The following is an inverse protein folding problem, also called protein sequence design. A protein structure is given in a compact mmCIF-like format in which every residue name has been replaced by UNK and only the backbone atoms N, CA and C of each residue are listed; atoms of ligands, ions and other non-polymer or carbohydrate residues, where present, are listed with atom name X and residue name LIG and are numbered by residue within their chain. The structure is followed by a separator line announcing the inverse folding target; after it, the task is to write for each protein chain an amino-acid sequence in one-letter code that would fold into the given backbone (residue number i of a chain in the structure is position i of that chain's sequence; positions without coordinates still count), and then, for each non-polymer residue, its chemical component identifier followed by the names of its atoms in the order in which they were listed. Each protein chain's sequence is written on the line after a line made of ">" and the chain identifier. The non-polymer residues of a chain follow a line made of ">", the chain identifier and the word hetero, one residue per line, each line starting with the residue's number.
data_IF_156180654054
#
_entry.id   IF_156180654054
#
_cell.length_a   1.000
_cell.length_b   1.000
_cell.length_c   1.000
_cell.angle_alpha   90.00
_cell.angle_beta   90.00
_cell.angle_gamma   90.00
#
_symmetry.space_group_name_H-M   'P 1'
#
loop_
_entity.id
_entity.type
_entity.pdbx_description
1 polymer ?
#
# COMPACT_ATOMS: atom_id res chain seq x y z
N UNK A 1 19.23 6.15 7.79
CA UNK A 1 19.90 5.43 6.52
C UNK A 1 21.97 5.40 6.93
N UNK A 2 22.64 6.29 7.39
CA UNK A 2 24.12 6.12 7.03
C UNK A 2 24.18 5.45 8.35
N UNK A 3 24.16 5.23 9.23
CA UNK A 3 24.52 3.89 10.14
C UNK A 3 24.13 2.25 9.88
N UNK A 4 22.85 1.83 9.26
CA UNK A 4 22.94 0.65 8.92
C UNK A 4 23.91 0.00 7.65
N UNK A 5 24.09 1.12 6.78
CA UNK A 5 25.07 0.61 5.53
C UNK A 5 26.69 0.59 6.10
N UNK A 6 26.41 1.71 6.95
CA UNK A 6 28.00 1.80 8.08
C UNK A 6 28.21 0.37 8.27
N UNK A 7 27.12 -0.06 9.14
CA UNK A 7 27.33 -1.25 10.00
C UNK A 7 27.51 -2.51 9.12
N UNK A 8 26.79 -2.41 8.04
CA UNK A 8 26.40 -3.51 7.00
C UNK A 8 27.84 -3.63 5.98
N UNK A 9 28.72 -2.76 5.98
CA UNK A 9 29.64 -2.55 5.00
C UNK A 9 30.62 -2.81 6.08
N UNK A 10 31.05 -2.63 7.79
CA UNK A 10 31.75 -2.90 8.63
C UNK A 10 32.09 -4.15 8.49
N UNK A 11 30.70 -4.95 8.98
CA UNK A 11 30.51 -6.47 9.28
C UNK A 11 30.51 -6.87 8.13
N UNK A 12 30.65 -6.94 6.78
CA UNK A 12 30.65 -7.65 5.77
C UNK A 12 32.47 -6.87 5.10
N UNK A 13 32.86 -6.25 5.83
CA UNK A 13 34.92 -6.04 5.26
C UNK A 13 34.74 -6.42 6.29
N UNK A 14 34.88 -6.72 7.47
CA UNK A 14 35.31 -7.29 8.96
C UNK A 14 35.15 -9.12 8.23
N UNK A 15 33.81 -9.27 7.52
CA UNK A 15 33.73 -11.04 7.21
C UNK A 15 34.68 -11.79 6.25
N UNK A 16 35.38 -10.37 5.11
CA UNK A 16 36.18 -10.62 4.44
C UNK A 16 37.48 -10.58 4.52
N UNK A 17 37.79 -9.95 5.75
CA UNK A 17 38.79 -9.97 6.50
C UNK A 17 39.52 -11.28 6.85
N UNK A 18 39.01 -12.10 7.21
CA UNK A 18 39.26 -13.34 8.21
C UNK A 18 39.60 -14.25 6.75
N UNK A 19 38.83 -14.58 5.69
CA UNK A 19 39.74 -15.17 4.77
C UNK A 19 40.62 -14.75 4.21
N UNK A 20 41.11 -13.40 4.08
CA UNK A 20 42.56 -12.67 3.49
C UNK A 20 43.22 -12.94 4.76
N UNK A 21 43.60 -12.64 6.21
CA UNK A 21 44.08 -13.02 7.03
C UNK A 21 44.75 -14.59 7.13
N UNK A 22 43.49 -15.52 6.73
CA UNK A 22 43.67 -16.74 6.99
C UNK A 22 44.44 -17.19 5.88
N UNK A 23 44.85 -16.68 4.38
CA UNK A 23 45.61 -16.62 3.28
C UNK A 23 46.86 -16.10 3.90
N UNK A 24 46.91 -15.24 4.53
CA UNK A 24 48.47 -14.69 4.56
C UNK A 24 49.13 -15.44 5.56
N UNK A 25 48.34 -15.69 6.36
CA UNK A 25 48.74 -16.57 8.18
C UNK A 25 49.52 -18.03 7.45
N UNK A 26 49.19 -18.58 6.07
CA UNK A 26 49.18 -20.05 5.50
C UNK A 26 50.62 -19.88 5.12
N UNK A 27 51.12 -18.72 5.30
CA UNK A 27 52.46 -18.54 4.72
C UNK A 27 53.81 -18.55 5.71
N UNK A 28 53.36 -18.74 6.97
CA UNK A 28 53.81 -18.51 8.53
C UNK A 28 54.24 -19.67 8.48
N UNK A 29 55.41 -20.30 9.87
CA UNK A 29 55.78 -21.66 10.40
C UNK A 29 54.90 -22.22 11.23
N UNK A 30 54.24 -22.79 11.56
CA UNK A 30 53.24 -24.35 11.60
C UNK A 30 53.22 -23.19 13.42
N UNK A 31 54.43 -23.37 14.11
CA UNK A 31 55.44 -23.30 15.56
C UNK A 31 54.26 -22.01 15.82
N UNK A 32 54.19 -20.70 15.17
CA UNK A 32 54.11 -19.23 15.36
C UNK A 32 52.45 -19.20 15.10
N UNK A 33 51.84 -20.51 14.31
CA UNK A 33 50.42 -19.81 14.32
C UNK A 33 49.49 -19.88 15.12
N UNK A 34 49.56 -20.85 16.17
CA UNK A 34 48.32 -20.78 17.53
C UNK A 34 48.30 -19.49 17.92
N UNK A 35 48.83 -18.60 17.97
CA UNK A 35 48.65 -17.24 17.97
C UNK A 35 47.68 -16.33 17.58
N UNK A 36 47.60 -16.59 15.81
CA UNK A 36 46.60 -16.40 15.27
C UNK A 36 45.71 -16.94 14.91
N UNK A 37 45.32 -17.94 15.46
CA UNK A 37 44.38 -18.41 14.81
C UNK A 37 43.10 -18.57 15.72
N UNK A 38 43.53 -17.91 17.03
CA UNK A 38 42.23 -17.52 17.76
C UNK A 38 41.87 -16.08 17.01
N UNK A 39 42.77 -15.22 16.94
CA UNK A 39 42.24 -14.13 15.69
C UNK A 39 41.64 -14.41 14.92
N UNK A 40 41.84 -14.80 13.92
CA UNK A 40 41.08 -15.66 12.83
C UNK A 40 39.87 -16.29 12.85
N UNK A 41 39.78 -17.19 14.17
CA UNK A 41 38.84 -17.62 14.82
C UNK A 41 37.40 -16.67 15.37
N UNK A 42 38.06 -15.27 15.63
CA UNK A 42 37.06 -14.55 16.89
C UNK A 42 36.73 -13.41 15.29
N UNK A 43 37.50 -13.81 14.77
CA UNK A 43 37.54 -12.31 13.69
C UNK A 43 35.86 -13.23 12.39
N UNK A 44 36.47 -14.78 12.40
CA UNK A 44 35.42 -15.14 11.64
C UNK A 44 33.91 -15.25 12.35
N UNK A 45 34.00 -15.50 13.39
CA UNK A 45 32.66 -15.69 14.42
C UNK A 45 32.01 -14.59 14.10
N UNK A 46 32.82 -13.00 14.59
CA UNK A 46 32.10 -11.56 14.17
C UNK A 46 31.58 -11.48 12.48
N UNK A 47 32.09 -11.96 11.51
CA UNK A 47 32.20 -11.67 10.44
C UNK A 47 30.96 -12.61 9.68
N UNK A 48 30.61 -13.80 10.71
CA UNK A 48 29.93 -14.78 9.87
C UNK A 48 28.59 -15.13 10.78
N UNK A 49 28.93 -14.98 12.22
CA UNK A 49 28.04 -15.52 13.56
C UNK A 49 27.05 -14.12 13.38
N UNK A 50 27.21 -13.34 13.93
CA UNK A 50 27.11 -11.87 13.80
C UNK A 50 26.30 -11.61 13.01
N UNK A 51 26.20 -11.40 11.65
CA UNK A 51 25.28 -11.25 10.62
C UNK A 51 24.50 -11.90 10.03
N UNK A 52 24.48 -13.58 10.70
CA UNK A 52 23.89 -14.58 10.52
C UNK A 52 22.80 -14.92 11.62
N UNK A 53 23.23 -14.08 13.15
CA UNK A 53 22.75 -13.80 14.44
C UNK A 53 21.55 -12.66 14.12
N UNK A 54 21.82 -11.40 13.32
CA UNK A 54 21.38 -10.65 12.76
C UNK A 54 20.17 -10.81 12.05
N UNK A 55 20.53 -11.66 11.01
CA UNK A 55 19.93 -12.04 9.84
C UNK A 55 18.48 -12.38 10.35
N UNK A 56 19.03 -13.57 11.57
CA UNK A 56 17.72 -14.39 12.19
C UNK A 56 17.23 -13.47 12.82
N UNK A 57 17.67 -12.70 13.31
CA UNK A 57 16.77 -11.66 14.73
C UNK A 57 15.75 -11.05 13.55
N UNK A 58 16.08 -10.32 12.96
CA UNK A 58 15.07 -9.46 11.98
C UNK A 58 14.07 -10.40 10.99
N UNK A 59 15.05 -11.88 10.96
CA UNK A 59 13.68 -12.85 10.59
C UNK A 59 12.77 -13.31 11.14
N UNK A 60 13.07 -13.88 12.63
CA UNK A 60 12.58 -13.98 13.61
C UNK A 60 11.33 -13.12 13.93
N UNK A 61 11.73 -11.90 13.45
CA UNK A 61 10.62 -10.70 13.87
C UNK A 61 9.81 -10.24 13.06
N UNK A 62 9.98 -10.89 11.95
CA UNK A 62 9.41 -10.65 10.48
C UNK A 62 8.37 -12.33 10.90
N UNK A 63 8.15 -12.87 11.74
CA UNK A 63 7.35 -14.12 11.85
C UNK A 63 6.58 -14.10 13.28
N UNK A 64 7.06 -13.65 14.45
CA UNK A 64 6.57 -12.91 15.77
C UNK A 64 5.47 -11.72 15.54
N UNK A 65 4.46 -11.78 15.11
CA UNK A 65 3.49 -11.23 15.23
C UNK A 65 2.65 -11.10 16.34
N UNK A 66 3.25 -11.11 17.21
CA UNK A 66 3.03 -11.20 18.31
C UNK A 66 1.97 -9.94 18.98
N UNK A 67 1.22 -8.60 18.25
CA UNK A 67 0.78 -7.50 18.53
C UNK A 67 -0.63 -8.28 18.50
N UNK A 68 -1.60 -7.58 19.48
CA UNK A 68 -3.50 -7.68 18.91
C UNK A 68 -3.55 -6.24 18.14
N UNK A 69 -4.16 -6.37 16.98
CA UNK A 69 -4.45 -5.05 16.15
C UNK A 69 -5.94 -5.04 16.65
N UNK A 70 -5.52 -3.34 16.62
CA UNK A 70 -7.22 -3.06 16.73
C UNK A 70 -8.38 -2.97 15.33
N UNK A 71 -9.37 -3.34 15.37
CA UNK A 71 -9.99 -3.63 14.17
C UNK A 71 -10.23 -2.37 13.07
N UNK A 72 -10.09 -3.20 11.92
CA UNK A 72 -10.38 -2.40 10.78
C UNK A 72 -11.31 -2.85 9.86
N UNK A 73 -11.53 -1.78 8.93
CA UNK A 73 -12.85 -2.82 7.75
C UNK A 73 -11.97 -1.97 6.56
N UNK A 74 -11.64 -3.32 6.18
CA UNK A 74 -11.36 -3.26 4.58
C UNK A 74 -12.48 -3.45 3.60
N UNK A 75 -12.42 -3.33 2.06
CA UNK A 75 -12.52 -3.50 1.27
C UNK A 75 -12.44 -4.81 1.20
N UNK A 76 -13.29 -5.71 0.13
CA UNK A 76 -12.63 -7.12 -0.48
C UNK A 76 -12.85 -7.04 -1.77
N UNK A 77 -11.93 -7.86 -2.63
CA UNK A 77 -11.90 -7.84 -3.68
C UNK A 77 -13.45 -8.43 -4.37
N UNK A 78 -13.62 -8.33 -5.88
CA UNK A 78 -14.88 -8.74 -6.84
C UNK A 78 -15.67 -8.00 -5.95
N UNK A 79 -16.75 -8.31 -6.77
CA UNK A 79 -18.15 -7.53 -6.28
C UNK A 79 -19.33 -8.23 -5.29
N UNK A 80 -19.55 -7.11 -4.53
CA UNK A 80 -20.81 -7.60 -3.71
C UNK A 80 -22.08 -8.40 -4.80
N UNK A 81 -22.86 -9.38 -4.02
CA UNK A 81 -24.55 -9.57 -4.82
C UNK A 81 -25.45 -8.42 -5.46
N UNK A 82 -25.03 -7.10 -4.28
CA UNK A 82 -26.07 -5.88 -5.19
C UNK A 82 -25.28 -5.18 -6.02
N UNK A 83 -24.13 -5.63 -6.35
CA UNK A 83 -23.55 -4.73 -7.17
C UNK A 83 -22.27 -3.55 -6.44
N UNK A 84 -22.09 -3.30 -5.32
CA UNK A 84 -20.68 -3.19 -4.57
C UNK A 84 -20.31 -3.63 -3.53
N UNK A 85 -18.78 -3.35 -3.32
CA UNK A 85 -17.76 -4.47 -2.57
C UNK A 85 -18.54 -4.69 -1.21
N UNK A 86 -18.47 -6.03 -1.14
CA UNK A 86 -18.51 -6.85 -0.03
C UNK A 86 -17.11 -5.97 0.76
N UNK A 87 -17.24 -5.89 2.41
CA UNK A 87 -16.59 -5.47 3.35
C UNK A 87 -16.24 -6.63 4.56
N UNK A 88 -14.93 -6.57 4.93
CA UNK A 88 -14.07 -7.43 5.75
C UNK A 88 -13.74 -6.99 7.54
N UNK A 89 -13.91 -6.83 8.50
CA UNK A 89 -13.78 -6.36 9.48
C UNK A 89 -12.84 -7.21 9.86
N UNK A 90 -11.38 -6.74 9.86
CA UNK A 90 -9.83 -7.52 10.20
C UNK A 90 -9.17 -7.09 11.62
N UNK A 91 -8.80 -8.35 12.45
CA UNK A 91 -8.30 -7.79 13.45
C UNK A 91 -7.78 -9.06 14.47
N UNK A 92 -6.98 -8.82 15.67
CA UNK A 92 -6.14 -9.91 15.96
C UNK A 92 -6.02 -9.27 17.63
N UNK A 93 -6.33 -10.38 18.32
CA UNK A 93 -6.49 -10.54 19.88
C UNK A 93 -5.06 -11.55 19.95
N UNK A 94 -4.67 -10.89 21.58
CA UNK A 94 -3.33 -11.66 22.37
C UNK A 94 -4.01 -13.07 22.56
N UNK A 95 -4.85 -13.25 22.88
CA UNK A 95 -5.73 -14.41 23.25
C UNK A 95 -6.89 -15.04 22.60
N UNK A 96 -7.29 -16.43 21.96
CA UNK A 96 -8.00 -16.37 21.37
C UNK A 96 -9.24 -15.70 21.43
N UNK A 97 -10.14 -15.36 21.13
CA UNK A 97 -11.30 -15.24 21.40
C UNK A 97 -12.71 -15.43 20.17
N UNK A 98 -13.95 -15.33 21.09
CA UNK A 98 -14.84 -15.51 19.98
C UNK A 98 -15.81 -14.13 20.10
N UNK A 99 -15.85 -13.60 18.45
CA UNK A 99 -16.42 -12.69 18.50
C UNK A 99 -17.75 -12.39 17.61
N UNK A 100 -18.35 -11.34 18.17
CA UNK A 100 -20.00 -11.03 17.35
C UNK A 100 -19.66 -9.47 16.86
N UNK A 101 -20.23 -9.81 15.08
CA UNK A 101 -20.07 -8.28 14.67
C UNK A 101 -21.61 -8.29 14.42
N UNK A 102 -22.54 -6.99 15.10
CA UNK A 102 -23.50 -6.75 15.01
C UNK A 102 -23.32 -6.24 13.74
N UNK A 103 -24.62 -5.83 12.63
CA UNK A 103 -24.58 -5.14 11.53
C UNK A 103 -26.07 -4.78 10.84
N UNK A 104 -26.59 -3.61 9.90
CA UNK A 104 -27.37 -3.48 9.58
C UNK A 104 -28.08 -1.79 9.02
N UNK A 105 -29.07 -1.73 8.06
CA UNK A 105 -29.11 -0.41 7.85
C UNK A 105 -29.82 0.63 8.54
N UNK A 106 -30.89 0.08 9.34
CA UNK A 106 -31.79 0.68 9.88
C UNK A 106 -31.66 0.43 11.72
N UNK A 107 -30.92 -0.43 11.54
CA UNK A 107 -30.62 -1.20 12.76
C UNK A 107 -29.55 -2.37 13.43
N UNK A 108 -29.13 -2.50 14.12
CA UNK A 108 -27.83 -3.68 13.92
C UNK A 108 -28.55 -5.09 14.40
N UNK A 109 -29.21 -5.25 13.17
CA UNK A 109 -31.07 -6.43 13.09
C UNK A 109 -29.86 -7.70 12.46
N UNK A 110 -28.59 -7.65 11.53
CA UNK A 110 -27.71 -8.88 11.13
C UNK A 110 -26.97 -9.46 12.36
N UNK A 111 -26.12 -10.32 12.30
CA UNK A 111 -24.94 -11.05 12.76
C UNK A 111 -24.19 -11.66 12.58
N UNK A 112 -22.99 -11.76 12.46
CA UNK A 112 -22.06 -12.86 12.45
C UNK A 112 -20.91 -13.15 13.48
N UNK A 113 -21.63 -14.26 13.99
CA UNK A 113 -21.11 -14.87 15.22
C UNK A 113 -19.84 -16.02 14.24
N UNK A 114 -18.51 -15.74 15.04
CA UNK A 114 -17.52 -16.67 14.87
C UNK A 114 -17.96 -17.85 15.74
N UNK A 115 -17.55 -19.24 14.75
CA UNK A 115 -17.90 -20.26 15.07
C UNK A 115 -16.91 -20.90 16.43
N UNK A 116 -15.78 -20.99 16.49
CA UNK A 116 -14.25 -20.86 17.71
C UNK A 116 -13.81 -20.06 17.79
N UNK A 117 -13.19 -19.92 19.31
CA UNK A 117 -12.07 -18.95 19.24
C UNK A 117 -11.11 -18.91 18.78
N UNK A 118 -10.17 -17.87 17.82
CA UNK A 118 -9.09 -17.69 17.07
C UNK A 118 -8.29 -16.28 18.05
N UNK A 119 -7.07 -16.21 17.40
CA UNK A 119 -6.71 -15.16 17.48
C UNK A 119 -6.31 -13.92 16.09
N UNK A 120 -7.07 -14.59 14.98
CA UNK A 120 -7.29 -13.85 13.97
C UNK A 120 -8.64 -13.72 13.23
N UNK A 121 -9.06 -13.05 13.16
CA UNK A 121 -10.61 -12.42 13.07
C UNK A 121 -10.93 -11.80 11.59
N UNK A 122 -11.81 -12.31 11.24
CA UNK A 122 -12.10 -12.25 9.65
C UNK A 122 -13.77 -11.88 9.99
N UNK A 123 -14.26 -11.03 10.06
CA UNK A 123 -16.19 -11.26 10.10
C UNK A 123 -16.58 -10.37 8.60
N UNK A 124 -16.80 -11.23 7.74
CA UNK A 124 -17.24 -10.70 6.11
C UNK A 124 -18.73 -10.10 6.26
N UNK A 125 -18.82 -8.58 5.92
CA UNK A 125 -20.40 -8.17 5.73
C UNK A 125 -21.13 -8.30 4.00
N UNK A 126 -21.20 -9.20 3.55
CA UNK A 126 -21.78 -9.74 2.57
C UNK A 126 -22.95 -9.06 2.44
N UNK A 127 -23.03 -9.54 0.75
CA UNK A 127 -24.69 -8.63 0.26
C UNK A 127 -25.27 -7.40 0.96
N UNK A 128 -24.58 -6.50 1.18
CA UNK A 128 -24.85 -4.27 1.41
C UNK A 128 -25.29 -4.51 0.04
N UNK A 129 -26.39 -3.29 0.31
CA UNK A 129 -26.99 -2.76 -0.62
C UNK A 129 -26.64 -1.52 -1.01
N UNK A 130 -26.66 -1.13 -2.42
CA UNK A 130 -26.27 -0.04 -3.23
C UNK A 130 -26.87 0.95 -2.49
N UNK A 131 -26.40 2.52 -2.08
CA UNK A 131 -26.86 3.72 -1.78
C UNK A 131 -27.46 3.51 -0.15
N UNK A 132 -27.29 2.91 0.37
CA UNK A 132 -27.17 2.41 2.21
C UNK A 132 -26.45 3.01 3.07
N UNK A 133 -26.86 3.39 3.92
CA UNK A 133 -26.23 4.05 5.11
C UNK A 133 -26.23 2.15 6.08
N UNK A 134 -24.98 1.90 6.61
CA UNK A 134 -25.08 0.65 7.40
C UNK A 134 -24.07 1.11 8.73
N UNK A 135 -25.39 0.54 9.77
CA UNK A 135 -24.33 0.61 11.57
C UNK A 135 -23.37 -0.08 11.74
N UNK A 136 -22.82 -1.14 12.39
CA UNK A 136 -21.82 -1.93 12.37
C UNK A 136 -21.37 -1.82 14.07
N UNK A 137 -21.09 -2.78 14.74
CA UNK A 137 -20.86 -3.01 16.08
C UNK A 137 -19.83 -4.09 16.51
N UNK A 138 -19.16 -4.00 16.99
CA UNK A 138 -17.99 -5.27 17.19
C UNK A 138 -18.53 -5.58 18.57
N UNK A 139 -18.82 -6.89 19.38
CA UNK A 139 -19.41 -6.92 20.43
C UNK A 139 -20.07 -6.16 20.97
N UNK A 140 -19.48 -5.07 22.38
CA UNK A 140 -20.16 -4.77 22.88
C UNK A 140 -19.55 -2.74 22.94
N UNK A 141 -19.07 -3.42 21.99
CA UNK A 141 -17.78 -1.86 21.56
C UNK A 141 -18.90 -0.44 21.03
N UNK A 142 -18.65 0.98 20.48
CA UNK A 142 -18.92 1.70 19.83
C UNK A 142 -20.03 1.05 18.77
N UNK A 143 -20.70 1.86 18.41
CA UNK A 143 -21.72 1.74 16.90
C UNK A 143 -20.91 2.52 16.29
N UNK A 144 -20.50 2.62 14.68
CA UNK A 144 -20.01 2.84 13.68
C UNK A 144 -20.89 2.84 12.97
N UNK A 145 -20.64 3.57 11.76
CA UNK A 145 -21.57 3.30 10.45
C UNK A 145 -20.55 4.19 8.79
N UNK A 146 -21.12 3.36 7.98
CA UNK A 146 -20.28 3.34 6.66
C UNK A 146 -21.45 3.90 5.46
N UNK A 147 -21.12 4.13 4.43
CA UNK A 147 -22.08 4.29 3.11
C UNK A 147 -21.49 3.65 2.16
N UNK A 148 -22.41 2.43 1.41
CA UNK A 148 -22.35 2.42 -0.03
C UNK A 148 -22.57 2.95 -0.60
N UNK A 149 -21.48 2.94 -2.01
CA UNK A 149 -21.83 3.60 -3.72
C UNK A 149 -23.41 3.18 -3.86
N UNK A 150 -23.88 4.25 -5.02
CA UNK A 150 -25.13 4.22 -5.14
C UNK A 150 -24.99 4.07 -7.00
N UNK A 151 -26.32 4.19 -7.27
CA UNK A 151 -26.46 4.63 -9.07
C UNK A 151 -25.41 5.46 -9.38
N UNK A 152 -26.06 6.55 -8.65
CA UNK A 152 -25.86 8.00 -9.07
C UNK A 152 -24.32 8.40 -9.07
N UNK A 153 -23.54 8.07 -7.86
CA UNK A 153 -22.49 7.92 -7.48
C UNK A 153 -21.74 6.24 -7.23
N UNK A 154 -21.20 5.81 -8.67
CA UNK A 154 -20.91 4.58 -8.36
C UNK A 154 -19.61 4.36 -7.62
N UNK A 155 -18.45 5.06 -7.48
CA UNK A 155 -17.86 5.25 -6.45
C UNK A 155 -17.40 6.64 -5.86
N UNK A 156 -17.34 6.83 -4.41
CA UNK A 156 -16.65 8.17 -4.17
C UNK A 156 -15.33 7.72 -3.19
N UNK A 157 -14.20 8.31 -3.81
CA UNK A 157 -12.72 7.52 -2.89
C UNK A 157 -11.95 8.12 -2.93
N UNK A 158 -11.31 8.41 -1.57
CA UNK A 158 -9.80 9.17 -1.55
C UNK A 158 -8.65 8.46 -1.26
N UNK A 159 -7.63 9.02 -1.81
CA UNK A 159 -6.23 7.85 -2.63
C UNK A 159 -5.23 8.58 -2.34
N UNK A 160 -4.33 8.24 -1.48
CA UNK A 160 -2.69 8.50 -1.36
C UNK A 160 -1.73 7.65 -1.05
N UNK A 161 -0.80 7.89 -1.30
CA UNK A 161 0.22 6.88 -0.76
C UNK A 161 1.28 7.72 -0.30
N UNK A 162 2.39 6.72 0.15
CA UNK A 162 3.57 6.99 0.58
C UNK A 162 3.83 7.89 2.06
N UNK A 163 3.67 7.41 2.96
CA UNK A 163 2.76 7.75 4.58
C UNK A 163 4.70 7.40 5.21
N UNK A 164 5.26 6.51 4.39
CA UNK A 164 6.44 6.19 5.35
C UNK A 164 6.53 6.03 7.07
N UNK A 165 5.57 5.11 7.48
CA UNK A 165 5.56 5.54 9.23
C UNK A 165 6.90 4.42 10.11
N UNK A 166 7.14 4.71 10.46
CA UNK A 166 8.73 4.26 10.68
C UNK A 166 10.43 4.79 10.30
N UNK A 167 9.87 5.75 9.31
CA UNK A 167 11.32 6.71 8.82
C UNK A 167 11.25 7.98 10.00
N UNK A 168 12.14 7.76 10.74
CA UNK A 168 12.82 8.53 11.93
C UNK A 168 12.33 10.16 11.62
N UNK A 169 11.60 10.14 13.29
CA UNK A 169 11.09 11.76 13.82
C UNK A 169 12.60 13.17 13.25
N UNK A 170 13.34 12.98 12.54
CA UNK A 170 13.80 13.89 12.17
C UNK A 170 12.85 15.08 11.46
N UNK A 171 12.33 16.17 12.27
CA UNK A 171 11.07 16.93 11.72
C UNK A 171 11.54 17.53 10.41
N UNK A 172 12.59 17.25 9.40
CA UNK A 172 12.93 17.89 8.28
C UNK A 172 12.98 16.62 7.22
N UNK A 173 13.03 15.42 7.29
CA UNK A 173 13.28 14.52 6.25
C UNK A 173 12.04 13.04 6.52
N UNK A 174 11.23 13.23 7.99
CA UNK A 174 10.98 11.67 7.96
C UNK A 174 9.33 11.62 8.03
N UNK A 175 8.54 10.57 7.61
CA UNK A 175 6.91 10.82 7.57
C UNK A 175 6.37 11.46 8.97
N UNK A 176 5.52 12.16 8.86
CA UNK A 176 4.53 12.95 9.68
C UNK A 176 3.06 12.11 9.80
N UNK A 177 2.92 11.29 10.51
CA UNK A 177 1.50 10.70 11.02
C UNK A 177 0.42 12.11 11.11
N UNK A 178 0.71 13.09 11.53
CA UNK A 178 -0.32 14.11 11.82
C UNK A 178 -1.02 14.32 10.41
N UNK A 179 -0.35 14.40 9.20
CA UNK A 179 -0.46 14.78 7.49
C UNK A 179 -1.75 13.60 7.30
N UNK A 180 -1.50 12.76 7.71
CA UNK A 180 -2.16 11.86 7.50
C UNK A 180 -3.60 11.86 8.34
N UNK A 181 -3.24 12.00 9.56
CA UNK A 181 -4.49 12.20 10.46
C UNK A 181 -5.75 13.03 9.93
N UNK A 182 -4.72 14.41 9.61
CA UNK A 182 -5.65 15.24 8.66
C UNK A 182 -6.63 15.03 7.76
N UNK A 183 -5.64 14.58 6.78
CA UNK A 183 -6.30 14.15 5.50
C UNK A 183 -7.71 13.32 6.12
N UNK A 184 -7.27 12.05 6.91
CA UNK A 184 -8.03 10.91 6.74
C UNK A 184 -9.76 11.56 7.77
N UNK A 185 -9.38 12.89 8.81
CA UNK A 185 -10.02 13.29 9.48
C UNK A 185 -11.03 13.84 8.51
N UNK A 186 -11.10 14.61 7.44
CA UNK A 186 -11.74 15.04 6.64
C UNK A 186 -12.79 14.05 5.71
N UNK A 187 -11.88 13.36 5.33
CA UNK A 187 -12.37 11.75 4.91
C UNK A 187 -12.96 10.84 5.24
N UNK A 188 -13.42 11.43 6.40
CA UNK A 188 -14.06 10.50 7.67
C UNK A 188 -15.59 11.56 7.86
N UNK A 189 -15.49 12.52 7.39
CA UNK A 189 -16.80 13.61 8.10
C UNK A 189 -17.76 13.07 7.54
N UNK A 190 -18.89 12.66 7.94
CA UNK A 190 -20.02 12.53 7.15
C UNK A 190 -20.56 12.71 6.09
N UNK A 191 -20.29 14.30 5.81
CA UNK A 191 -21.09 15.21 4.96
C UNK A 191 -20.03 15.26 3.64
N UNK A 192 -19.11 14.43 3.96
CA UNK A 192 -17.82 14.83 2.78
C UNK A 192 -18.22 13.23 2.29
N UNK A 193 -18.78 11.83 2.58
CA UNK A 193 -19.81 11.21 1.85
C UNK A 193 -18.53 10.22 1.08
N UNK A 194 -17.36 9.61 1.53
CA UNK A 194 -16.33 9.01 1.10
C UNK A 194 -16.84 7.20 1.18
N UNK A 195 -16.78 6.39 0.30
CA UNK A 195 -16.96 5.29 0.56
C UNK A 195 -16.27 4.49 0.72
N UNK A 196 -14.61 4.63 0.40
CA UNK A 196 -13.54 4.39 0.80
C UNK A 196 -12.43 4.90 0.49
N UNK A 197 -11.41 4.74 1.45
CA UNK A 197 -9.80 5.35 1.02
C UNK A 197 -8.66 4.30 0.55
N UNK A 198 -8.11 4.63 -0.11
CA UNK A 198 -7.16 3.80 -0.66
C UNK A 198 -6.09 4.57 -0.91
N UNK A 199 -5.02 2.84 -0.14
CA UNK A 199 -3.45 3.71 -0.14
C UNK A 199 -2.61 3.07 -1.11
N UNK A 200 -2.00 3.90 -2.07
CA UNK A 200 -1.18 3.66 -2.98
C UNK A 200 0.55 2.81 -2.63
N UNK A 201 0.73 2.18 -1.96
CA UNK A 201 1.68 1.90 -1.38
C UNK A 201 2.63 2.58 -0.39
N UNK A 202 4.09 2.11 0.15
CA UNK A 202 4.64 2.52 0.69
C UNK A 202 3.87 3.36 1.97
N UNK A 203 3.35 2.42 2.76
CA UNK A 203 2.39 2.38 4.17
C UNK A 203 3.90 2.98 4.86
N UNK A 204 4.46 1.82 5.06
CA UNK A 204 5.72 1.86 5.99
C UNK A 204 6.89 1.98 5.41
N UNK A 205 8.09 1.91 6.22
CA UNK A 205 9.46 2.54 5.41
C UNK A 205 10.13 1.04 5.27
N UNK A 206 10.07 0.12 6.41
CA UNK A 206 10.84 -0.78 5.89
C UNK A 206 10.08 -2.16 5.73
N UNK A 207 9.19 -2.37 6.01
CA UNK A 207 8.02 -3.71 5.52
C UNK A 207 8.22 -4.80 7.09
N UNK A 208 9.51 -5.28 7.18
CA UNK A 208 10.02 -5.99 8.27
C UNK A 208 9.61 -5.31 10.00
N UNK A 209 9.57 -4.56 10.23
CA UNK A 209 9.61 -4.06 11.62
C UNK A 209 8.13 -4.12 11.45
N UNK A 210 7.48 -4.55 12.84
CA UNK A 210 6.50 -4.58 13.72
C UNK A 210 5.59 -3.50 13.60
N UNK A 211 6.44 -2.27 14.85
CA UNK A 211 6.39 -1.26 15.20
C UNK A 211 5.96 -0.42 13.97
N UNK A 212 6.39 -0.34 13.38
CA UNK A 212 6.05 0.73 12.08
C UNK A 212 4.68 0.34 11.58
N UNK A 213 4.37 -1.27 11.19
CA UNK A 213 3.00 -1.31 10.99
C UNK A 213 2.09 -1.30 12.04
N UNK A 214 2.32 -1.35 13.43
CA UNK A 214 1.56 -0.66 14.62
C UNK A 214 0.78 0.14 14.64
N UNK A 215 1.99 1.24 14.12
CA UNK A 215 2.18 2.85 14.85
C UNK A 215 1.14 3.28 12.77
N UNK A 216 0.86 2.59 11.93
CA UNK A 216 0.08 2.46 10.88
C UNK A 216 -1.29 1.75 11.17
N UNK A 217 -0.96 1.04 12.03
CA UNK A 217 -2.83 0.84 12.18
C UNK A 217 -2.96 1.65 13.43
N UNK A 218 -2.25 1.87 14.43
CA UNK A 218 -3.00 2.56 15.10
C UNK A 218 -3.28 4.32 14.89
N UNK A 219 -2.64 4.49 13.46
CA UNK A 219 -3.12 5.52 13.18
C UNK A 219 -4.33 5.61 11.83
N UNK A 220 -5.05 4.26 11.32
CA UNK A 220 -5.59 3.84 10.45
C UNK A 220 -7.20 3.50 10.87
N UNK A 221 -7.23 2.72 12.05
CA UNK A 221 -8.50 2.09 12.52
C UNK A 221 -8.77 2.90 12.93
N UNK A 222 -9.32 3.77 13.46
CA UNK A 222 -9.90 5.27 14.17
C UNK A 222 -10.73 5.39 13.05
N UNK A 223 -9.92 5.71 11.77
CA UNK A 223 -11.16 5.78 10.42
C UNK A 223 -12.05 5.17 10.22
N UNK A 224 -11.48 4.40 10.10
CA UNK A 224 -12.04 3.03 9.10
C UNK A 224 -13.11 2.34 9.75
N UNK A 225 -13.52 2.77 11.18
CA UNK A 225 -15.37 3.37 11.55
C UNK A 225 -16.23 3.34 10.87
N UNK A 226 -16.24 4.64 9.74
CA UNK A 226 -16.10 5.48 8.68
C UNK A 226 -16.48 5.03 7.56
N UNK A 227 -14.95 4.77 7.03
CA UNK A 227 -14.57 5.07 5.81
C UNK A 227 -13.82 3.74 5.48
N UNK A 228 -14.15 2.16 5.00
CA UNK A 228 -12.93 1.21 4.73
C UNK A 228 -11.57 1.75 3.75
N UNK A 229 -11.25 0.74 4.58
CA UNK A 229 -9.30 1.33 3.73
C UNK A 229 -9.29 0.29 2.74
N UNK A 230 -8.54 0.58 1.71
CA UNK A 230 -7.75 -0.59 0.77
C UNK A 230 -6.26 -0.41 0.29
N UNK A 231 -5.50 -0.70 0.71
CA UNK A 231 -4.02 -0.93 0.04
C UNK A 231 -3.60 -1.36 -1.06
N UNK A 232 -2.71 -0.86 -1.90
CA UNK A 232 -2.06 -1.89 -2.58
C UNK A 232 -0.60 -1.79 -1.98
N UNK A 233 0.38 -2.48 -2.41
CA UNK A 233 1.52 -2.80 -1.70
C UNK A 233 2.96 -1.91 -2.23
N UNK A 234 3.73 -1.02 -1.56
CA UNK A 234 4.73 -0.42 -2.37
C UNK A 234 5.96 -1.18 -2.00
N UNK A 235 6.76 -0.78 -3.02
CA UNK A 235 8.40 -1.40 -2.78
C UNK A 235 8.99 -0.92 -0.85
N UNK A 236 8.56 -0.03 -0.16
CA UNK A 236 8.55 -0.03 1.25
C UNK A 236 8.28 -0.95 2.01
N UNK A 237 6.92 -1.15 1.79
CA UNK A 237 6.13 -2.52 2.82
C UNK A 237 6.53 -3.81 2.39
N UNK A 238 7.34 -4.17 1.05
CA UNK A 238 8.10 -5.24 0.53
C UNK A 238 9.35 -5.76 1.10
N UNK A 239 9.99 -4.04 1.66
CA UNK A 239 11.55 -4.41 2.21
C UNK A 239 11.96 -5.40 2.84
N UNK A 240 12.92 -6.13 3.16
CA UNK A 240 13.38 -6.96 4.32
C UNK A 240 12.18 -7.95 4.83
N UNK A 241 11.63 -9.11 3.26
CA UNK A 241 10.58 -10.13 3.58
C UNK A 241 9.39 -9.04 4.23
N UNK A 242 9.12 -7.94 4.51
CA UNK A 242 7.75 -7.10 4.81
C UNK A 242 6.76 -7.55 3.94
N UNK A 243 6.13 -8.53 2.69
CA UNK A 243 5.13 -8.62 1.84
C UNK A 243 4.92 -9.69 2.78
N UNK A 244 5.78 -10.35 3.68
CA UNK A 244 4.54 -11.52 4.71
C UNK A 244 3.79 -10.35 5.67
N UNK A 245 4.19 -10.10 6.52
CA UNK A 245 3.80 -8.55 6.97
C UNK A 245 1.95 -7.98 6.63
N UNK A 246 2.67 -7.38 5.29
CA UNK A 246 1.20 -6.75 4.96
C UNK A 246 0.27 -7.51 4.54
N UNK A 247 0.58 -8.64 3.86
CA UNK A 247 -0.21 -9.98 3.69
C UNK A 247 -0.75 -10.06 5.16
N UNK A 248 -0.18 -10.44 5.93
CA UNK A 248 -1.36 -10.29 7.42
C UNK A 248 -1.78 -9.38 7.76
N UNK A 249 -1.78 -8.12 7.05
CA UNK A 249 -2.17 -7.09 8.25
C UNK A 249 -3.52 -6.64 7.01
N UNK A 250 -3.44 -6.83 5.81
CA UNK A 250 -4.80 -6.42 4.82
C UNK A 250 -5.13 -7.51 4.50
N UNK A 251 -4.63 -8.82 4.39
CA UNK A 251 -5.08 -10.47 3.65
C UNK A 251 -5.32 -11.49 4.60
N UNK A 252 -5.26 -11.21 5.61
CA UNK A 252 -5.77 -12.94 6.63
C UNK A 252 -6.15 -13.55 6.00
N UNK A 253 -5.64 -14.86 6.36
CA UNK A 253 -5.56 -15.76 5.62
C UNK A 253 -7.33 -16.32 5.19
N UNK A 254 -8.33 -16.28 6.49
CA UNK A 254 -9.95 -15.76 5.96
C UNK A 254 -10.55 -15.15 5.04
N UNK A 255 -10.01 -13.92 3.92
CA UNK A 255 -10.43 -13.08 3.29
C UNK A 255 -9.89 -13.77 1.69
N UNK A 256 -11.22 -14.00 1.46
CA UNK A 256 -11.58 -14.16 -0.10
C UNK A 256 -10.68 -13.45 -0.70
N UNK A 257 -10.31 -14.05 -2.15
CA UNK A 257 -9.74 -13.05 -3.24
C UNK A 257 -10.32 -13.76 -4.90
N UNK A 258 -11.96 -13.92 -4.91
CA UNK A 258 -12.44 -14.13 -5.84
C UNK A 258 -12.27 -13.67 -7.39
N UNK A 259 -11.35 -12.86 -7.20
CA UNK A 259 -10.80 -12.50 -8.94
C UNK A 259 -9.38 -11.67 -8.65
N UNK A 260 -8.64 -12.40 -8.16
CA UNK A 260 -7.55 -12.60 -8.22
C UNK A 260 -6.61 -13.16 -7.44
N UNK A 261 -5.88 -12.23 -6.85
CA UNK A 261 -4.66 -12.85 -5.56
C UNK A 261 -4.92 -11.73 -4.60
N UNK A 262 -4.11 -12.22 -3.17
CA UNK A 262 -3.72 -11.16 -2.29
C UNK A 262 -2.82 -9.78 -2.41
N UNK A 263 -2.17 -10.14 -3.93
CA UNK A 263 -1.16 -9.34 -4.21
C UNK A 263 -1.81 -8.48 -5.48
N UNK A 264 -2.52 -8.80 -6.51
CA UNK A 264 -3.54 -7.89 -7.24
C UNK A 264 -5.01 -8.93 -7.95
N UNK A 265 -5.58 -7.69 -7.99
CA UNK A 265 -6.90 -8.18 -7.37
C UNK A 265 -7.97 -7.15 -8.06
N UNK A 266 -8.65 -7.23 -8.60
CA UNK A 266 -10.00 -6.28 -8.82
C UNK A 266 -11.32 -6.30 -7.66
N UNK A 267 -11.71 -4.54 -7.76
CA UNK A 267 -12.89 -4.31 -6.78
C UNK A 267 -13.96 -3.74 -7.87
N UNK A 268 -15.07 -4.54 -7.52
CA UNK A 268 -16.21 -3.77 -8.62
C UNK A 268 -17.18 -3.20 -7.85
N UNK A 269 -17.72 -1.77 -8.17
CA UNK A 269 -18.44 -0.59 -8.09
C UNK A 269 -19.63 -0.42 -9.12
N UNK A 270 -20.64 -0.86 -9.28
CA UNK A 270 -21.66 -0.93 -10.39
C UNK A 270 -20.89 -1.09 -11.83
N UNK A 271 -20.62 -0.10 -12.38
CA UNK A 271 -19.86 0.15 -14.11
C UNK A 271 -18.58 0.72 -13.69
N UNK A 272 -17.91 0.70 -12.26
CA UNK A 272 -16.56 1.01 -12.00
C UNK A 272 -16.07 -0.26 -11.40
N UNK A 273 -14.81 0.00 -12.23
CA UNK A 273 -13.86 -1.65 -12.33
C UNK A 273 -12.29 -0.83 -11.69
N UNK A 274 -11.78 -1.24 -11.09
CA UNK A 274 -10.94 -0.82 -10.39
C UNK A 274 -9.95 -1.55 -9.93
N UNK A 275 -8.66 -1.88 -10.73
CA UNK A 275 -7.75 -2.94 -10.53
C UNK A 275 -6.60 -2.89 -10.08
N UNK A 276 -6.07 -3.41 -9.24
CA UNK A 276 -4.70 -3.61 -8.57
C UNK A 276 -3.48 -4.39 -8.90
N UNK A 277 -2.24 -4.02 -9.41
CA UNK A 277 -1.04 -4.24 -9.70
C UNK A 277 -0.57 -4.41 -8.66
N UNK A 278 0.26 -5.43 -8.88
CA UNK A 278 0.96 -5.12 -7.79
C UNK A 278 2.49 -5.04 -8.93
N UNK A 279 3.00 -4.09 -8.61
CA UNK A 279 4.05 -3.15 -9.48
C UNK A 279 5.02 -2.37 -8.04
N UNK A 280 6.46 -2.84 -7.86
CA UNK A 280 6.46 -2.32 -6.66
C UNK A 280 7.57 -0.82 -7.03
N UNK A 281 8.66 -1.38 -7.87
CA UNK A 281 9.74 -0.39 -8.18
C UNK A 281 9.27 -0.04 -9.66
N UNK A 282 8.77 -1.07 -10.59
CA UNK A 282 8.52 -0.97 -11.77
C UNK A 282 7.91 -2.76 -12.39
N UNK A 283 8.49 -2.74 -13.35
CA UNK A 283 8.00 -4.25 -14.16
C UNK A 283 8.47 -5.67 -13.63
N UNK A 284 9.20 -5.43 -12.51
CA UNK A 284 10.25 -6.86 -11.44
C UNK A 284 9.24 -7.98 -10.77
N UNK A 285 7.84 -7.02 -10.85
CA UNK A 285 6.55 -7.75 -10.43
C UNK A 285 5.64 -7.56 -11.02
N UNK A 286 5.71 -7.68 -12.20
CA UNK A 286 4.85 -7.86 -13.36
C UNK A 286 4.84 -9.11 -14.22
N UNK A 287 5.29 -10.03 -13.31
CA UNK A 287 4.92 -11.63 -13.88
C UNK A 287 4.07 -11.86 -14.96
N UNK A 288 4.71 -12.79 -15.46
CA UNK A 288 3.81 -13.30 -16.80
C UNK A 288 2.33 -13.98 -16.40
N UNK A 289 2.18 -14.07 -15.49
CA UNK A 289 1.25 -14.41 -14.49
C UNK A 289 -0.14 -13.38 -14.47
N UNK A 290 1.11 -12.58 -14.08
CA UNK A 290 0.05 -11.42 -13.27
C UNK A 290 -0.47 -9.91 -14.54
N UNK A 291 0.38 -10.47 -15.88
CA UNK A 291 0.22 -9.75 -16.98
C UNK A 291 -0.85 -10.65 -17.68
N UNK A 292 -1.20 -11.44 -17.45
CA UNK A 292 -2.07 -12.61 -18.11
C UNK A 292 -3.50 -12.07 -17.72
N UNK A 293 -3.46 -12.28 -16.32
CA UNK A 293 -4.47 -12.42 -15.65
C UNK A 293 -5.13 -10.80 -15.76
N UNK A 294 -4.32 -9.45 -15.87
CA UNK A 294 -4.69 -8.50 -16.08
C UNK A 294 -5.20 -7.72 -17.54
N UNK A 295 -4.62 -8.40 -18.66
CA UNK A 295 -5.88 -8.96 -19.77
C UNK A 295 -6.91 -9.08 -19.85
N UNK A 296 -7.05 -10.66 -19.29
CA UNK A 296 -8.35 -11.28 -19.07
C UNK A 296 -9.15 -10.15 -18.04
N UNK A 297 -9.11 -8.93 -17.21
CA UNK A 297 -9.57 -8.65 -16.47
C UNK A 297 -10.19 -7.80 -17.51
N UNK A 298 -9.36 -6.84 -18.28
CA UNK A 298 -9.89 -5.94 -19.15
C UNK A 298 -10.68 -6.48 -19.80
N UNK A 299 -10.36 -7.47 -20.88
CA UNK A 299 -11.23 -8.00 -21.92
C UNK A 299 -12.99 -8.48 -21.30
N UNK A 300 -13.00 -8.69 -20.02
CA UNK A 300 -13.91 -8.92 -19.23
C UNK A 300 -14.81 -7.83 -19.05
N UNK A 301 -14.10 -6.72 -18.79
CA UNK A 301 -14.80 -5.31 -18.64
C UNK A 301 -15.75 -4.65 -19.98
N UNK A 302 -17.26 -4.59 -19.78
CA UNK A 302 -17.98 -3.67 -20.58
C UNK A 302 -17.30 -2.56 -21.23
N UNK A 303 -17.33 -2.23 -22.38
CA UNK A 303 -16.14 -1.30 -23.16
C UNK A 303 -16.94 -0.06 -22.45
N UNK A 304 -17.96 0.42 -22.32
CA UNK A 304 -18.61 1.51 -21.54
C UNK A 304 -18.60 1.40 -20.57
N UNK A 305 -17.67 0.66 -19.75
CA UNK A 305 -17.67 0.94 -18.10
C UNK A 305 -16.13 1.39 -18.01
N UNK A 306 -16.14 1.80 -16.55
CA UNK A 306 -14.74 2.96 -16.20
C UNK A 306 -13.68 1.77 -15.78
N UNK A 307 -12.66 2.05 -16.44
CA UNK A 307 -11.47 1.04 -15.71
C UNK A 307 -10.52 1.62 -15.25
N UNK A 308 -10.76 1.68 -13.96
CA UNK A 308 -9.18 2.66 -12.99
C UNK A 308 -8.44 1.49 -12.56
N UNK A 309 -7.08 1.73 -12.71
CA UNK A 309 -5.98 1.40 -12.39
C UNK A 309 -4.95 1.89 -11.02
N UNK A 310 -4.90 1.08 -10.16
CA UNK A 310 -4.32 1.31 -9.25
C UNK A 310 -3.15 0.48 -8.69
N UNK A 311 -1.72 1.11 -8.70
CA UNK A 311 -0.23 0.72 -8.69
C UNK A 311 0.32 0.90 -7.79
N UNK A 312 1.56 0.89 -7.12
CA UNK A 312 2.92 2.12 -6.49
C UNK A 312 3.94 2.46 -7.29
N UNK A 313 4.24 2.07 -8.15
CA UNK A 313 5.05 2.44 -8.95
C UNK A 313 4.60 3.14 -10.50
N UNK A 314 5.07 3.86 -11.12
CA UNK A 314 4.33 4.65 -12.09
C UNK A 314 4.42 4.60 -14.09
N UNK A 315 3.91 4.31 -14.51
CA UNK A 315 4.09 4.60 -15.98
C UNK A 315 4.16 5.99 -16.65
N UNK A 316 3.89 6.81 -15.77
CA UNK A 316 4.44 8.63 -16.44
C UNK A 316 4.59 9.04 -15.11
N UNK A 317 5.61 9.95 -14.91
CA UNK A 317 5.57 10.88 -14.04
C UNK A 317 6.65 12.00 -14.39
N UNK A 318 6.52 13.16 -13.71
CA UNK A 318 7.47 14.28 -13.98
C UNK A 318 8.70 13.37 -12.88
N UNK A 319 10.23 13.97 -12.63
CA UNK A 319 10.90 13.44 -11.48
C UNK A 319 12.61 13.82 -11.71
N UNK A 320 12.81 13.21 -10.63
CA UNK A 320 14.29 13.71 -10.72
C UNK A 320 15.47 12.01 -10.66
N UNK A 321 16.76 12.67 -10.87
CA UNK A 321 17.51 11.72 -10.91
C UNK A 321 18.32 11.39 -9.46
N UNK A 322 18.32 10.11 -9.50
CA UNK A 322 18.80 9.48 -7.53
C UNK A 322 18.77 8.54 -7.78
N UNK A 323 20.36 8.18 -6.81
CA UNK A 323 20.85 7.21 -7.01
C UNK A 323 21.51 6.35 -8.42
N UNK A 324 21.58 7.03 -9.72
CA UNK A 324 21.77 6.50 -11.20
C UNK A 324 20.90 6.07 -11.54
N UNK A 325 19.11 6.57 -11.18
CA UNK A 325 18.12 5.95 -11.50
C UNK A 325 17.30 7.05 -11.95
N UNK A 326 16.60 6.91 -13.08
CA UNK A 326 15.35 8.11 -13.76
C UNK A 326 14.25 7.90 -13.16
N UNK A 327 13.96 8.55 -11.97
CA UNK A 327 12.53 8.25 -11.30
C UNK A 327 11.56 9.16 -11.92
N UNK A 328 11.51 8.97 -13.69
CA UNK A 328 10.47 9.58 -13.73
C UNK A 328 10.22 8.85 -15.37
N UNK A 329 8.88 8.92 -16.04
CA UNK A 329 8.73 8.16 -16.86
C UNK A 329 9.57 6.85 -17.40
N UNK A 330 9.89 6.13 -16.27
CA UNK A 330 10.51 4.82 -16.38
C UNK A 330 10.64 4.03 -17.60
N UNK A 331 11.65 3.54 -18.17
CA UNK A 331 11.92 3.27 -19.59
C UNK A 331 10.60 1.79 -19.99
N UNK A 332 10.99 0.67 -19.18
CA UNK A 332 10.23 -0.31 -19.10
C UNK A 332 9.08 -0.06 -18.66
N UNK A 333 8.04 0.48 -17.79
CA UNK A 333 7.02 0.65 -17.54
C UNK A 333 6.39 1.33 -18.67
N UNK A 334 6.75 2.23 -19.24
CA UNK A 334 6.54 3.12 -20.78
C UNK A 334 6.44 1.68 -21.72
N UNK A 335 7.30 1.15 -21.38
CA UNK A 335 7.72 -0.07 -23.03
C UNK A 335 6.75 -1.14 -22.37
N UNK A 336 6.38 -1.82 -21.27
CA UNK A 336 5.70 -2.88 -21.12
C UNK A 336 4.58 -2.72 -20.52
N UNK A 337 4.30 -1.48 -19.61
CA UNK A 337 2.95 -1.53 -18.76
C UNK A 337 2.05 -0.21 -19.42
N UNK A 338 2.66 0.92 -19.90
CA UNK A 338 2.07 2.29 -20.71
C UNK A 338 0.97 1.48 -21.58
N UNK A 339 1.45 0.52 -22.76
CA UNK A 339 0.78 0.28 -24.17
C UNK A 339 -0.46 -0.81 -24.00
N UNK A 340 -0.05 -1.49 -22.82
CA UNK A 340 -1.67 -2.08 -22.22
C UNK A 340 -2.28 -1.13 -21.69
N UNK A 341 -2.30 -0.46 -20.50
CA UNK A 341 -2.92 0.45 -20.20
C UNK A 341 -4.04 1.66 -21.57
N UNK A 342 -3.01 1.71 -22.72
CA UNK A 342 -3.54 2.43 -23.67
C UNK A 342 -4.17 1.67 -24.56
N UNK A 343 -4.10 0.59 -24.50
CA UNK A 343 -4.71 -1.11 -25.72
C UNK A 343 -6.17 -1.00 -25.59
N UNK A 344 -6.35 -1.41 -23.81
CA UNK A 344 -7.48 -1.44 -23.19
C UNK A 344 -8.11 0.01 -22.59
N UNK A 345 -7.61 1.14 -23.13
CA UNK A 345 -8.40 1.83 -22.53
C UNK A 345 -8.71 2.52 -21.58
N UNK A 346 -7.70 1.88 -20.24
CA UNK A 346 -8.05 2.72 -18.78
C UNK A 346 -8.50 3.91 -19.02
N UNK A 347 -9.49 4.56 -18.05
CA UNK A 347 -9.44 5.67 -18.12
C UNK A 347 -8.98 6.43 -17.35
N UNK A 348 -8.99 5.87 -16.16
CA UNK A 348 -7.46 6.80 -15.15
C UNK A 348 -6.61 5.41 -14.14
N UNK A 349 -5.24 5.84 -14.11
CA UNK A 349 -4.19 5.28 -13.20
C UNK A 349 -3.82 5.72 -12.52
N UNK A 350 -3.73 5.42 -11.39
CA UNK A 350 -3.41 6.09 -9.91
C UNK A 350 -2.01 5.39 -8.87
N UNK A 351 -1.01 6.13 -9.01
CA UNK A 351 0.28 5.87 -8.75
C UNK A 351 0.88 6.58 -7.30
N UNK A 352 1.52 5.96 -6.65
CA UNK A 352 2.63 6.10 -5.24
C UNK A 352 3.53 6.64 -6.05
N UNK A 353 4.51 6.15 -4.98
CA UNK A 353 5.94 6.35 -5.36
C UNK A 353 6.83 7.31 -5.68
N UNK A 354 6.38 8.25 -6.19
CA UNK A 354 7.16 9.91 -5.92
C UNK A 354 6.06 10.72 -5.33
N UNK A 355 6.91 11.26 -4.68
CA UNK A 355 6.55 12.24 -3.60
C UNK A 355 6.15 13.73 -3.88
N UNK A 356 5.11 13.55 -4.63
CA UNK A 356 4.65 14.65 -5.13
C UNK A 356 2.70 14.64 -5.84
N UNK A 357 2.04 15.41 -6.42
CA UNK A 357 1.12 15.36 -6.93
C UNK A 357 1.27 15.19 -8.49
N UNK A 358 0.47 14.95 -8.90
CA UNK A 358 0.38 15.41 -10.45
C UNK A 358 -0.55 14.68 -11.48
N UNK A 359 -1.07 15.50 -12.54
CA UNK A 359 -2.41 14.88 -13.18
C UNK A 359 -1.18 14.65 -14.75
N UNK A 360 -1.31 13.86 -15.15
CA UNK A 360 -0.40 13.25 -16.54
C UNK A 360 -1.69 12.75 -17.64
N UNK A 361 -1.66 13.16 -18.71
CA UNK A 361 -2.46 12.60 -19.76
C UNK A 361 -1.75 12.08 -21.12
N UNK A 362 -1.91 10.82 -21.53
CA UNK A 362 -1.26 10.61 -22.63
C UNK A 362 -2.37 9.42 -22.76
N UNK A 363 -2.25 9.07 -24.84
CA UNK A 363 -2.93 8.18 -25.63
C UNK A 363 -4.54 8.08 -24.94
N UNK A 364 -5.10 8.99 -24.51
CA UNK A 364 -6.44 8.61 -23.87
C UNK A 364 -6.52 8.04 -22.63
N UNK A 365 -5.40 7.92 -21.63
CA UNK A 365 -5.02 7.42 -20.51
C UNK A 365 -5.22 8.74 -19.68
N UNK A 366 -5.83 8.68 -18.68
CA UNK A 366 -5.52 9.78 -17.40
C UNK A 366 -4.87 9.29 -16.43
N UNK A 367 -3.93 10.06 -15.81
CA UNK A 367 -2.56 9.25 -14.77
C UNK A 367 -2.60 10.28 -13.64
N UNK A 368 -2.31 10.08 -12.56
CA UNK A 368 -2.41 10.93 -11.14
C UNK A 368 -1.33 10.51 -10.66
N UNK A 369 -0.44 10.78 -9.84
CA UNK A 369 0.43 10.42 -8.65
C UNK A 369 0.54 11.44 -7.81
N UNK A 370 0.54 10.54 -6.75
CA UNK A 370 -0.80 11.01 -5.40
C UNK A 370 0.37 10.22 -4.20
N UNK A 371 1.85 10.57 -4.13
CA UNK A 371 2.76 9.96 -3.17
C UNK A 371 2.75 10.49 -1.92
N UNK A 372 2.00 11.38 -1.05
CA UNK A 372 1.85 12.64 -0.50
C UNK A 372 1.25 12.38 0.82
N UNK A 373 0.82 11.15 1.39
CA UNK A 373 0.39 11.32 2.33
C UNK A 373 0.53 11.46 3.85
N UNK A 374 1.88 11.70 3.67
CA UNK A 374 3.00 11.87 4.89
C UNK A 374 4.18 11.33 5.08
N UNK A 375 4.98 11.00 4.19
CA UNK A 375 6.44 10.79 3.91
C UNK A 375 7.23 12.26 3.52
N UNK A 376 8.21 11.78 3.69
CA UNK A 376 8.91 13.11 2.63
C UNK A 376 9.11 13.62 1.50
N UNK A 377 8.83 15.29 1.02
CA UNK A 377 8.63 15.33 -0.36
C UNK A 377 9.30 15.40 -0.86
N UNK A 378 9.21 15.28 -2.33
CA UNK A 378 10.17 15.25 -3.05
C UNK A 378 10.83 16.68 -3.54
N UNK A 379 11.52 16.76 -3.90
CA UNK A 379 12.59 18.63 -4.40
C UNK A 379 11.50 18.40 -6.02
N UNK A 380 11.24 20.08 -5.95
CA UNK A 380 11.23 20.12 -7.70
C UNK A 380 11.57 19.39 -8.26
N UNK A 381 11.33 18.55 -9.80
CA UNK A 381 11.52 17.89 -10.35
C UNK A 381 12.34 18.31 -11.78
N UNK A 382 13.60 17.99 -11.72
CA UNK A 382 14.38 18.45 -12.73
C UNK A 382 14.22 18.27 -14.55
N UNK A 383 13.15 17.07 -14.29
CA UNK A 383 12.70 16.52 -15.68
C UNK A 383 10.60 16.57 -15.21
N UNK A 384 10.34 17.21 -16.42
CA UNK A 384 9.09 17.40 -16.54
C UNK A 384 8.52 16.02 -17.54
N UNK A 385 7.54 15.43 -17.26
CA UNK A 385 6.96 14.25 -18.04
C UNK A 385 6.43 15.45 -19.40
N UNK A 386 6.94 14.89 -20.43
CA UNK A 386 6.02 15.35 -21.77
C UNK A 386 3.98 15.27 -21.60
N UNK A 387 4.04 13.91 -21.01
CA UNK A 387 2.08 13.70 -20.48
C UNK A 387 1.95 14.63 -19.23
N UNK A 388 2.39 15.50 -18.95
CA UNK A 388 2.17 16.23 -17.78
C UNK A 388 1.37 17.40 -18.03
N UNK A 389 0.37 17.69 -17.45
CA UNK A 389 -0.68 18.59 -17.69
C UNK A 389 -1.28 19.07 -16.33
N UNK A 390 -0.75 18.97 -15.05
CA UNK A 390 -0.14 19.93 -13.73
C UNK A 390 0.40 19.06 -13.21
N UNK A 391 0.93 19.67 -11.98
CA UNK A 391 2.23 19.40 -11.23
C UNK A 391 1.91 20.27 -9.72
N UNK A 392 2.32 19.57 -8.71
CA UNK A 392 3.00 19.98 -7.66
C UNK A 392 3.64 19.24 -6.39
N UNK A 393 4.82 19.70 -6.29
CA UNK A 393 6.05 19.92 -5.36
C UNK A 393 5.68 20.27 -3.97
N UNK A 394 6.24 20.11 -3.12
CA UNK A 394 6.18 20.53 -1.74
C UNK A 394 5.04 21.07 -1.22
N UNK A 395 4.39 19.58 -1.49
CA UNK A 395 2.72 19.92 -0.92
C UNK A 395 2.40 18.65 -0.14
N UNK A 396 1.67 18.59 0.33
CA UNK A 396 1.31 17.00 1.41
C UNK A 396 -0.28 17.40 0.78
N UNK A 397 -0.89 15.79 0.40
CA UNK A 397 -2.09 15.59 -0.24
C UNK A 397 -2.97 14.31 -0.25
N UNK A 398 -3.93 14.14 -1.14
CA UNK A 398 -4.67 13.47 -1.54
C UNK A 398 -5.55 13.84 -2.89
N UNK A 399 -5.51 12.42 -3.65
CA UNK A 399 -6.72 12.41 -4.75
C UNK A 399 -7.95 12.19 -3.95
N UNK A 400 -9.58 13.57 -4.39
CA UNK A 400 -10.46 13.14 -4.50
C UNK A 400 -11.11 12.57 -5.25
N UNK A 401 -11.41 11.35 -5.72
CA UNK A 401 -12.33 10.92 -6.96
C UNK A 401 -13.43 10.70 -6.72
N UNK A 402 -14.34 10.77 -7.57
CA UNK A 402 -15.74 10.97 -7.61
C UNK A 402 -15.80 10.05 -9.46
N UNK A 403 -16.30 8.81 -8.73
CA UNK A 403 -16.68 7.91 -10.29
C UNK A 403 -18.77 8.44 -10.60
N UNK A 404 -19.09 8.73 -11.52
CA UNK A 404 -20.39 8.66 -12.04
C UNK A 404 -20.42 8.08 -13.15
N UNK A 405 -21.36 7.65 -13.93
CA UNK A 405 -22.05 7.47 -15.04
C UNK A 405 -21.29 7.78 -16.30
N UNK A 406 -21.21 9.05 -16.17
CA UNK A 406 -20.40 9.67 -17.35
C UNK A 406 -20.06 10.42 -17.69
N UNK A 407 -19.32 10.82 -15.93
CA UNK A 407 -17.75 10.88 -15.25
C UNK A 407 -16.67 10.78 -14.43
N UNK A 408 -15.72 10.71 -14.29
CA UNK A 408 -14.98 10.60 -13.06
C UNK A 408 -14.27 12.15 -13.23
N UNK A 409 -14.84 12.44 -12.09
CA UNK A 409 -14.29 13.72 -11.29
C UNK A 409 -12.84 13.33 -10.27
N UNK A 410 -12.24 13.73 -10.61
CA UNK A 410 -10.69 14.44 -9.47
C UNK A 410 -10.65 15.96 -9.15
N UNK A 411 -10.50 15.90 -7.97
CA UNK A 411 -9.73 16.76 -6.80
C UNK A 411 -8.07 16.23 -6.42
N UNK A 412 -7.18 17.20 -6.59
CA UNK A 412 -6.11 17.10 -5.83
C UNK A 412 -6.72 18.07 -4.31
N UNK A 413 -6.19 17.66 -3.48
CA UNK A 413 -6.62 19.02 -2.19
C UNK A 413 -5.27 18.75 -1.60
N UNK A 414 -5.00 19.75 -1.05
CA UNK A 414 -3.51 19.63 0.21
C UNK A 414 -4.02 18.65 1.77
N UNK A 415 -2.89 18.34 2.71
CA UNK A 415 -3.57 17.61 4.30
C UNK A 415 -4.37 18.68 4.40
N UNK A 416 -4.99 19.88 4.50
CA UNK A 416 -6.18 20.84 4.70
C UNK A 416 -7.41 20.48 4.33
N UNK A 417 -7.34 19.37 2.79
CA UNK A 417 -8.50 19.34 2.09
C UNK A 417 -8.42 20.44 1.42
N UNK A 418 -7.46 21.56 1.20
CA UNK A 418 -8.10 22.81 0.10
C UNK A 418 -7.97 22.12 -1.11
N UNK A 419 -8.95 22.45 -2.34
CA UNK A 419 -8.63 22.02 -3.31
C UNK A 419 -7.73 22.72 -3.95
N UNK A 420 -6.18 21.72 -4.59
CA UNK A 420 -5.65 22.80 -5.42
C UNK A 420 -5.72 22.59 -7.05
N UNK A 421 -6.11 21.50 -7.39
CA UNK A 421 -6.36 21.82 -8.77
C UNK A 421 -7.83 20.60 -8.82
N UNK A 422 -8.38 20.80 -9.74
CA UNK A 422 -9.86 19.69 -10.40
C UNK A 422 -9.86 19.57 -11.81
N UNK A 423 -10.24 18.33 -11.93
CA UNK A 423 -10.13 17.93 -13.71
C UNK A 423 -11.30 16.70 -13.76
N UNK A 424 -11.97 16.68 -14.65
CA UNK A 424 -13.14 16.09 -15.17
C UNK A 424 -12.58 14.54 -16.15
N UNK A 425 -13.17 13.63 -16.51
CA UNK A 425 -12.76 12.59 -17.50
C UNK A 425 -14.08 12.38 -17.49
N UNK A 426 -14.33 12.18 -18.96
CA UNK A 426 -15.71 12.27 -19.64
C UNK A 426 -15.22 10.75 -20.48
N UNK A 427 -16.70 10.41 -20.77
CA UNK A 427 -16.59 8.82 -22.10
C UNK A 427 -16.42 10.05 -23.41
N UNK A 428 -15.27 9.63 -24.16
CA UNK A 428 -15.48 9.47 -25.46
C UNK A 428 -16.01 8.64 -26.40
N UNK A 429 -17.30 9.45 -26.32
CA UNK A 429 -18.46 9.00 -27.23
C UNK A 429 -18.32 8.81 -28.62
#
# INVERSE_FOLDING_TARGET
>A
MPEFRIIFIIVGVAGILAPVLAVIIGFIPASARHFFDMAITASAVIGIVVPLALATYYWRDSHELSAATPPMLLVMDGVGADGVPNLALVFRTEQPTKNTLFYGAESLSEQIVESSATREHVLMLKNLKSGTHYQWRLNSEATCSFATPSNDVLYHFGVGGDAHFGKGLAASAGGDPNIMRSILKYVTEPRNQFNTFFIVGDMVNLGSPNEEWMKAMDTLAPFTCGVPLRPVMGNHDAIINGAVHYLKYFYPEGMQTPRGTRLYYRIDSGRAHIIMLNLLWGVETFTAEQRAWFIQQMESIPVDDWKIVMMHSMAYSSGNISDGYAWYDPVEMVQQVAPLLEKYQVDLVISGHNHHLEFLQRIGVSYAVVGTLGGALDPDAAYRSPASAWYRSGTHGFLDVTVRPESINLRFRDANANELKAFAIGKNK
#
